data_IF_821858337957
#
_entry.id   IF_821858337957
#
_cell.length_a   1.000
_cell.length_b   1.000
_cell.length_c   1.000
_cell.angle_alpha   90.00
_cell.angle_beta   90.00
_cell.angle_gamma   90.00
#
_symmetry.space_group_name_H-M   'P 1'
#
loop_
_entity.id
_entity.type
_entity.pdbx_description
1 polymer ?
#
# COMPACT_ATOMS: atom_id res chain seq x y z
N UNK A 1 9.88 -9.46 -13.80
CA UNK A 1 8.98 -9.35 -14.13
C UNK A 1 7.93 -9.88 -13.08
N UNK A 2 6.02 -9.29 -13.23
CA UNK A 2 5.41 -10.23 -11.88
C UNK A 2 6.05 -11.70 -12.27
N UNK A 3 6.29 -12.62 -13.02
CA UNK A 3 6.63 -13.86 -13.35
C UNK A 3 7.68 -14.17 -12.36
N UNK A 4 8.55 -13.27 -11.85
CA UNK A 4 9.72 -13.65 -11.25
C UNK A 4 9.51 -13.66 -9.98
N UNK A 5 8.25 -12.99 -9.58
CA UNK A 5 8.20 -12.85 -7.72
C UNK A 5 8.01 -14.15 -6.90
N UNK A 6 7.60 -15.31 -8.12
CA UNK A 6 8.00 -16.92 -6.98
C UNK A 6 9.07 -17.28 -6.64
N UNK A 7 10.30 -16.61 -6.81
CA UNK A 7 11.59 -16.76 -7.09
C UNK A 7 12.02 -15.50 -5.83
N UNK A 8 11.63 -14.36 -5.85
CA UNK A 8 11.92 -13.63 -4.61
C UNK A 8 11.79 -14.24 -3.43
N UNK A 9 12.39 -13.31 -2.07
CA UNK A 9 11.80 -13.33 -1.18
C UNK A 9 10.81 -12.14 -0.80
N UNK A 10 9.28 -12.45 -0.47
CA UNK A 10 8.55 -11.72 -0.52
C UNK A 10 8.04 -11.30 1.15
N UNK A 11 7.83 -9.97 1.27
CA UNK A 11 6.82 -10.04 3.28
C UNK A 11 5.16 -9.93 2.66
N UNK A 12 4.47 -10.32 3.73
CA UNK A 12 3.29 -10.12 3.50
C UNK A 12 2.53 -9.60 4.92
N UNK A 13 1.49 -8.95 4.77
CA UNK A 13 1.05 -8.38 5.59
C UNK A 13 0.13 -9.42 6.21
N UNK A 14 -0.47 -10.02 7.42
CA UNK A 14 -0.56 -11.22 8.10
C UNK A 14 -2.25 -11.30 7.64
N UNK A 15 -3.10 -10.59 7.49
CA UNK A 15 -4.31 -10.59 6.84
C UNK A 15 -4.58 -10.70 5.13
N UNK A 16 -3.68 -10.38 4.37
CA UNK A 16 -3.81 -9.67 2.90
C UNK A 16 -3.95 -11.06 2.15
N UNK A 17 -3.06 -12.02 2.36
CA UNK A 17 -2.41 -12.47 1.17
C UNK A 17 -2.93 -14.22 1.65
N UNK A 18 -3.92 -15.11 1.07
CA UNK A 18 -3.78 -16.04 0.73
C UNK A 18 -2.55 -16.90 0.13
N UNK A 19 -1.65 -16.50 0.47
CA UNK A 19 -0.21 -16.53 -0.43
C UNK A 19 0.03 -16.38 -2.04
N UNK A 20 -1.25 -15.30 -2.23
CA UNK A 20 -1.11 -15.26 -3.43
C UNK A 20 -1.16 -13.54 -3.77
N UNK A 21 -0.36 -13.15 -4.76
CA UNK A 21 -0.71 -11.81 -4.85
C UNK A 21 -1.50 -11.54 -6.37
N UNK A 22 -2.55 -10.18 -5.94
CA UNK A 22 -3.65 -10.23 -6.97
C UNK A 22 -3.00 -8.94 -7.75
N UNK A 23 -2.65 -9.05 -8.84
CA UNK A 23 -2.11 -8.28 -9.61
C UNK A 23 -2.72 -7.69 -11.19
N UNK A 24 -3.17 -6.08 -11.73
CA UNK A 24 -3.15 -6.00 -12.78
C UNK A 24 -2.36 -5.13 -13.77
N UNK A 25 -2.05 -5.99 -14.89
CA UNK A 25 -0.85 -5.84 -15.50
C UNK A 25 -1.11 -4.79 -16.31
N UNK A 26 -0.21 -3.96 -17.37
CA UNK A 26 -0.40 -2.16 -17.81
C UNK A 26 -1.48 -2.79 -19.69
N UNK A 27 -1.16 -4.02 -19.65
CA UNK A 27 -2.24 -4.93 -20.62
C UNK A 27 -3.65 -5.31 -20.07
N UNK A 28 -3.75 -4.69 -18.62
CA UNK A 28 -4.94 -4.85 -18.66
C UNK A 28 -5.32 -6.60 -18.02
N UNK A 29 -4.40 -7.28 -18.29
CA UNK A 29 -4.58 -8.78 -17.31
C UNK A 29 -4.04 -8.99 -16.03
N UNK A 30 -5.52 -9.76 -15.18
CA UNK A 30 -5.13 -10.28 -13.91
C UNK A 30 -4.15 -11.37 -13.85
N UNK A 31 -3.01 -10.95 -12.67
CA UNK A 31 -2.29 -11.97 -12.51
C UNK A 31 -2.76 -12.48 -10.81
N UNK A 32 -2.68 -13.76 -10.83
CA UNK A 32 -2.35 -14.62 -9.39
C UNK A 32 -1.55 -15.07 -9.06
N UNK A 33 -0.21 -14.53 -8.50
CA UNK A 33 1.14 -14.58 -8.48
C UNK A 33 1.18 -15.35 -6.61
N UNK A 34 1.36 -17.09 -6.85
CA UNK A 34 2.03 -17.24 -5.45
C UNK A 34 3.12 -16.22 -4.61
N UNK A 35 3.21 -16.31 -3.66
CA UNK A 35 4.34 -15.91 -3.00
C UNK A 35 4.61 -16.49 -1.86
N UNK A 36 6.17 -16.83 -1.36
CA UNK A 36 6.39 -17.33 0.09
C UNK A 36 7.25 -16.36 1.02
N UNK A 37 6.09 -15.94 2.13
CA UNK A 37 6.30 -15.05 2.77
C UNK A 37 7.20 -15.37 3.71
N UNK A 38 8.57 -16.05 4.37
CA UNK A 38 8.93 -15.85 5.37
C UNK A 38 9.07 -14.86 6.85
N UNK A 39 8.44 -13.95 6.21
CA UNK A 39 7.61 -13.24 7.40
C UNK A 39 6.62 -12.31 6.92
N UNK A 40 5.86 -12.59 8.12
CA UNK A 40 4.19 -12.18 8.27
C UNK A 40 3.87 -10.98 9.39
N UNK A 41 3.32 -10.06 9.55
CA UNK A 41 3.38 -8.92 9.96
C UNK A 41 2.16 -8.23 9.97
N UNK A 42 1.39 -7.99 11.00
CA UNK A 42 -0.03 -6.98 10.47
C UNK A 42 0.26 -5.07 11.44
N UNK A 43 1.75 -5.21 11.20
CA UNK A 43 2.12 -3.78 11.32
C UNK A 43 2.70 -3.34 9.49
N UNK A 44 2.24 -2.20 9.13
CA UNK A 44 2.95 -1.62 8.14
C UNK A 44 4.35 -0.67 8.18
N UNK A 45 4.65 -0.79 9.27
CA UNK A 45 5.75 -0.29 9.60
C UNK A 45 7.17 -0.69 10.08
N UNK A 46 6.54 -2.29 10.73
CA UNK A 46 7.07 -3.38 10.23
C UNK A 46 7.65 -3.96 9.05
N UNK A 47 6.84 -3.80 8.50
CA UNK A 47 7.07 -4.10 6.98
C UNK A 47 7.78 -3.16 6.29
N UNK A 48 7.69 -2.19 6.47
CA UNK A 48 8.60 -1.23 6.16
C UNK A 48 9.94 -1.32 6.08
N UNK A 49 10.50 -0.95 7.85
CA UNK A 49 11.47 -1.64 8.40
C UNK A 49 12.32 -2.72 7.98
N UNK A 50 11.26 -3.68 7.76
CA UNK A 50 12.07 -4.99 6.92
C UNK A 50 12.57 -4.87 5.66
N UNK A 51 11.67 -4.15 5.12
CA UNK A 51 11.79 -3.53 3.61
C UNK A 51 13.25 -3.13 2.96
N UNK A 52 13.67 -2.00 3.92
CA UNK A 52 14.45 -0.84 3.88
C UNK A 52 15.99 -1.80 4.31
N UNK A 53 15.74 -2.60 5.69
CA UNK A 53 16.40 -3.72 5.67
C UNK A 53 16.95 -4.76 4.50
N UNK A 54 16.71 -4.40 3.15
CA UNK A 54 16.56 -5.00 2.03
C UNK A 54 16.39 -6.92 2.20
N UNK A 55 15.42 -6.93 3.18
CA UNK A 55 15.11 -8.69 3.59
C UNK A 55 13.64 -9.08 2.68
N UNK A 56 13.31 -8.19 1.53
CA UNK A 56 12.54 -8.88 0.60
C UNK A 56 11.77 -7.78 -0.13
N UNK A 57 10.55 -8.25 -0.91
CA UNK A 57 9.84 -7.25 -1.18
C UNK A 57 8.59 -7.19 -0.74
N UNK A 58 7.82 -5.81 -0.81
CA UNK A 58 6.77 -5.73 0.04
C UNK A 58 5.44 -5.10 -1.44
N UNK A 59 4.40 -5.43 -1.10
CA UNK A 59 3.13 -4.34 -1.42
C UNK A 59 3.40 -3.14 -0.04
N UNK A 60 3.07 -2.00 -0.19
CA UNK A 60 3.38 -0.97 0.53
C UNK A 60 2.43 0.04 0.56
N UNK A 61 1.46 0.68 1.30
CA UNK A 61 0.97 2.28 0.45
C UNK A 61 1.85 3.21 0.17
N UNK A 62 1.48 3.70 -0.47
CA UNK A 62 2.62 4.88 -1.38
C UNK A 62 2.64 6.42 -0.26
N UNK A 63 1.56 6.31 0.69
CA UNK A 63 1.92 7.38 1.63
C UNK A 63 2.95 7.02 2.44
N UNK A 64 3.30 6.02 2.61
CA UNK A 64 5.08 5.70 3.10
C UNK A 64 6.07 5.59 2.30
N UNK A 65 5.82 4.78 0.68
CA UNK A 65 6.82 4.25 0.35
C UNK A 65 6.79 5.73 -0.52
N UNK A 66 6.22 6.59 -1.17
CA UNK A 66 6.40 7.93 -2.21
C UNK A 66 7.81 8.20 -2.04
N UNK A 67 8.09 9.08 -0.27
CA UNK A 67 9.13 9.86 0.05
C UNK A 67 10.35 9.21 0.19
N UNK A 68 10.02 7.67 0.31
CA UNK A 68 11.40 6.70 0.56
C UNK A 68 12.23 6.63 -0.68
N UNK A 69 10.99 6.44 -2.07
CA UNK A 69 11.21 6.32 -3.17
C UNK A 69 12.02 7.36 -3.92
N UNK A 70 11.63 8.73 -4.00
CA UNK A 70 12.15 9.60 -3.85
C UNK A 70 13.95 9.67 -3.42
N UNK A 71 13.31 9.50 -2.31
CA UNK A 71 15.13 9.31 -1.33
C UNK A 71 15.97 8.19 -1.96
N UNK A 72 15.73 7.54 -2.98
CA UNK A 72 16.42 6.48 -3.66
C UNK A 72 16.57 5.46 -2.43
N UNK A 73 15.60 5.33 -1.08
CA UNK A 73 16.21 4.14 -0.66
C UNK A 73 15.09 2.73 -0.57
N UNK A 74 14.01 3.18 -1.38
CA UNK A 74 12.92 2.25 -1.91
C UNK A 74 12.70 2.06 -3.53
N UNK A 75 12.89 1.48 -3.90
CA UNK A 75 12.77 1.44 -5.76
C UNK A 75 11.37 0.16 -5.89
N UNK A 76 10.66 1.23 -6.72
CA UNK A 76 8.96 0.17 -7.31
C UNK A 76 9.59 -0.92 -8.24
N UNK A 77 9.53 -2.20 -8.21
CA UNK A 77 9.81 -3.28 -8.96
C UNK A 77 8.69 -3.61 -9.72
N UNK A 78 7.57 -3.55 -9.51
CA UNK A 78 6.09 -3.69 -11.06
C UNK A 78 6.16 -2.20 -11.22
N UNK A 79 6.46 -1.55 -11.89
CA UNK A 79 5.83 -0.02 -11.91
C UNK A 79 4.56 -0.32 -13.60
N UNK A 80 3.54 0.52 -13.12
CA UNK A 80 2.42 -0.15 -13.91
C UNK A 80 1.67 -1.65 -13.50
N UNK A 81 1.71 -2.20 -12.62
CA UNK A 81 0.94 -3.04 -12.17
C UNK A 81 0.02 -2.25 -11.19
N UNK A 82 -1.36 -2.49 -11.06
CA UNK A 82 -2.56 -2.74 -9.93
C UNK A 82 -2.29 -3.30 -8.92
N UNK A 83 -2.22 -3.10 -7.66
CA UNK A 83 -2.68 -3.81 -6.72
C UNK A 83 -3.61 -4.50 -6.13
N UNK A 84 -3.80 -5.51 -5.74
CA UNK A 84 -5.66 -5.88 -4.99
C UNK A 84 -5.46 -6.60 -3.97
N UNK A 85 -5.70 -5.30 -2.70
CA UNK A 85 -5.44 -5.55 -1.62
C UNK A 85 -7.17 -6.58 -0.86
N UNK A 86 -6.97 -7.17 0.34
CA UNK A 86 -8.37 -7.16 1.19
C UNK A 86 -8.92 -5.80 1.34
N UNK A 87 -7.90 -5.08 1.43
CA UNK A 87 -8.39 -3.31 2.18
C UNK A 87 -8.57 -2.25 1.09
N UNK A 88 -8.66 -2.63 -0.23
CA UNK A 88 -8.99 -1.78 -1.45
C UNK A 88 -7.54 -0.66 -1.19
N UNK A 89 -7.88 0.45 -1.76
CA UNK A 89 -7.15 1.52 -2.48
C UNK A 89 -7.38 2.85 -1.81
N UNK A 90 -8.67 3.18 -0.92
CA UNK A 90 -8.75 4.44 -0.60
C UNK A 90 -8.62 4.47 0.70
N UNK A 91 -8.07 5.54 1.36
CA UNK A 91 -8.31 6.22 2.58
C UNK A 91 -9.53 6.70 3.03
N UNK A 92 -9.56 6.53 4.12
CA UNK A 92 -11.27 6.60 4.70
C UNK A 92 -11.14 7.20 6.11
N UNK A 93 -11.76 8.36 6.14
CA UNK A 93 -11.90 9.12 7.45
C UNK A 93 -13.82 8.69 7.94
N UNK A 94 -13.27 7.43 9.46
CA UNK A 94 -14.50 7.43 9.98
C UNK A 94 -14.72 7.46 11.36
N UNK A 95 -16.17 7.93 11.41
CA UNK A 95 -16.53 8.38 12.33
C UNK A 95 -17.98 8.26 12.56
N UNK A 96 -18.60 8.28 13.50
CA UNK A 96 -20.02 8.34 14.13
C UNK A 96 -21.14 9.07 13.31
N UNK A 97 -22.19 9.02 12.84
CA UNK A 97 -22.83 10.22 12.49
C UNK A 97 -23.23 11.41 12.91
N UNK A 98 -23.63 11.03 14.32
CA UNK A 98 -23.51 12.16 15.41
C UNK A 98 -22.50 13.21 15.24
N UNK A 99 -21.27 13.06 14.88
CA UNK A 99 -19.86 13.62 15.46
C UNK A 99 -20.04 14.40 14.23
N UNK A 100 -20.72 14.60 12.81
CA UNK A 100 -20.27 15.51 12.27
C UNK A 100 -20.97 16.40 12.46
N UNK A 101 -21.40 16.88 12.91
CA UNK A 101 -22.55 18.26 14.02
C UNK A 101 -21.51 18.92 14.86
N UNK A 102 -20.22 17.95 15.08
CA UNK A 102 -19.11 18.84 15.98
C UNK A 102 -18.76 19.95 15.12
N UNK A 103 -17.85 21.08 15.24
CA UNK A 103 -17.12 22.05 14.26
C UNK A 103 -16.40 21.26 14.33
N UNK A 104 -15.60 21.03 15.65
CA UNK A 104 -14.26 20.93 15.39
C UNK A 104 -13.64 19.32 14.65
N UNK A 105 -14.56 18.42 14.06
CA UNK A 105 -15.05 16.99 13.47
C UNK A 105 -14.91 18.04 11.85
N UNK A 106 -15.84 18.60 11.52
CA UNK A 106 -15.66 19.60 10.30
C UNK A 106 -14.49 20.40 10.03
N UNK A 107 -14.02 20.76 10.65
CA UNK A 107 -12.55 21.73 10.49
C UNK A 107 -11.56 20.41 10.11
N UNK A 108 -11.83 19.67 11.03
CA UNK A 108 -10.68 18.77 10.76
C UNK A 108 -10.80 18.28 9.35
N UNK A 109 -12.35 17.59 9.28
CA UNK A 109 -12.29 16.73 7.60
C UNK A 109 -12.13 17.64 6.38
N UNK A 110 -13.03 19.02 6.64
CA UNK A 110 -12.33 20.25 5.66
C UNK A 110 -10.60 20.09 5.24
N UNK A 111 -9.95 20.09 6.34
CA UNK A 111 -8.70 20.12 6.01
C UNK A 111 -7.98 19.18 5.42
N UNK A 112 -8.19 17.53 6.26
CA UNK A 112 -8.12 16.24 5.32
C UNK A 112 -8.76 16.16 3.93
N UNK A 113 -9.56 16.64 3.50
CA UNK A 113 -9.97 16.77 2.34
C UNK A 113 -8.92 18.06 1.17
N UNK A 114 -8.68 18.57 1.61
CA UNK A 114 -7.87 19.74 0.89
C UNK A 114 -6.63 19.35 0.71
N UNK A 115 -6.26 18.65 2.15
CA UNK A 115 -4.66 18.19 1.97
C UNK A 115 -4.59 17.01 1.03
N UNK A 116 -5.74 16.53 0.70
CA UNK A 116 -5.35 15.22 -0.11
C UNK A 116 -6.05 15.25 -1.54
N UNK A 117 -7.36 15.90 -1.55
CA UNK A 117 -8.10 15.83 -3.00
C UNK A 117 -7.40 17.55 -3.91
N UNK A 118 -7.33 17.35 -5.09
CA UNK A 118 -7.96 15.95 -5.85
C UNK A 118 -6.82 14.92 -5.82
N UNK A 119 -5.79 15.69 -5.73
CA UNK A 119 -4.46 14.36 -6.31
C UNK A 119 -4.03 14.49 -4.83
N UNK A 120 -3.85 13.28 -3.92
CA UNK A 120 -2.95 13.17 -2.59
C UNK A 120 -1.32 13.54 -3.47
N UNK A 121 -0.27 14.01 -1.81
CA UNK A 121 0.62 14.29 -1.96
C UNK A 121 1.67 12.96 -2.56
N UNK A 122 1.41 11.90 -2.61
CA UNK A 122 2.21 10.92 -2.63
C UNK A 122 1.69 9.95 -4.14
N UNK A 123 0.97 10.80 -4.75
CA UNK A 123 0.87 10.18 -6.32
C UNK A 123 1.45 10.42 -7.47
N UNK A 124 2.17 10.96 -7.14
CA UNK A 124 3.38 11.58 -7.87
C UNK A 124 4.88 10.30 -7.73
#
# INVERSE_FOLDING_TARGET
GAADLPVHQTLSFLLTDDNHWHLTGPDGQDHVIPVTSRVRTNSTDCLLDITLAGQGIAILPLYLAAPLIAAGQLRAVLPGYDVHTRFGRQLYACYTPSRVRVPKVRVLLDALIERFEPVPPWAG
#
